data_IF_805866318948
#
_entry.id   IF_805866318948
#
_cell.length_a   1.000
_cell.length_b   1.000
_cell.length_c   1.000
_cell.angle_alpha   90.00
_cell.angle_beta   90.00
_cell.angle_gamma   90.00
#
_symmetry.space_group_name_H-M   'P 1'
#
loop_
_entity.id
_entity.type
_entity.pdbx_description
1 polymer ?
#
# COMPACT_ATOMS: atom_id res chain seq x y z
N UNK A 1 -80.46 3.89 -14.49
CA UNK A 1 -79.74 4.39 -13.28
C UNK A 1 -78.71 3.87 -12.83
N UNK A 2 -77.48 3.92 -12.23
CA UNK A 2 -76.88 2.95 -11.36
C UNK A 2 -76.23 1.95 -11.56
N UNK A 3 -74.86 2.33 -11.82
CA UNK A 3 -73.66 1.37 -10.70
C UNK A 3 -72.27 2.01 -11.45
N UNK A 4 -72.33 3.32 -10.76
CA UNK A 4 -71.00 4.07 -10.17
C UNK A 4 -69.97 2.89 -9.38
N UNK A 5 -69.02 3.13 -9.98
CA UNK A 5 -67.63 2.95 -8.54
C UNK A 5 -67.46 1.62 -8.00
N UNK A 6 -66.57 0.63 -8.43
CA UNK A 6 -65.74 -0.27 -8.04
C UNK A 6 -64.47 -0.80 -8.19
N UNK A 7 -63.80 0.41 -8.84
CA UNK A 7 -62.30 0.59 -8.65
C UNK A 7 -61.13 1.15 -7.53
N UNK A 8 -62.09 1.40 -6.89
CA UNK A 8 -61.22 1.88 -5.35
C UNK A 8 -60.90 1.25 -4.41
N UNK A 9 -60.79 -0.21 -4.41
CA UNK A 9 -60.33 -1.19 -2.93
C UNK A 9 -59.44 -1.29 -3.86
N UNK A 10 -58.63 -1.62 -5.02
CA UNK A 10 -57.86 -2.62 -5.21
C UNK A 10 -56.36 -1.35 -5.30
N UNK A 11 -56.12 0.01 -5.45
CA UNK A 11 -55.16 0.58 -5.31
C UNK A 11 -54.02 0.72 -4.12
N UNK A 12 -55.10 0.12 -2.94
CA UNK A 12 -54.20 0.20 -1.49
C UNK A 12 -53.71 -0.83 -1.23
N UNK A 13 -53.43 -2.52 -1.65
CA UNK A 13 -52.15 -3.22 -1.58
C UNK A 13 -51.21 -3.18 -2.80
N UNK A 14 -51.54 -2.81 -3.88
CA UNK A 14 -50.28 -2.25 -4.87
C UNK A 14 -49.45 -1.51 -3.99
N UNK A 15 -50.21 -0.35 -3.59
CA UNK A 15 -48.98 1.19 -2.93
C UNK A 15 -48.15 0.40 -1.95
N UNK A 16 -49.39 -0.45 -0.72
CA UNK A 16 -48.40 -0.92 0.41
C UNK A 16 -47.00 -1.91 -0.50
N UNK A 17 -47.27 -2.75 -1.08
CA UNK A 17 -46.46 -3.77 -2.08
C UNK A 17 -45.18 -3.18 -2.68
N UNK A 18 -45.59 -2.09 -2.92
CA UNK A 18 -44.53 -0.49 -3.87
C UNK A 18 -43.45 -0.11 -2.95
N UNK A 19 -44.04 -0.11 -1.53
CA UNK A 19 -43.28 0.28 -0.52
C UNK A 19 -42.34 -0.64 0.28
N UNK A 20 -43.13 -1.76 -0.05
CA UNK A 20 -42.35 -2.96 0.88
C UNK A 20 -41.20 -3.19 0.45
N UNK A 21 -41.69 -2.84 -0.89
CA UNK A 21 -40.02 -3.28 -2.18
C UNK A 21 -39.38 -1.90 -2.15
N UNK A 22 -39.60 -0.65 -2.22
CA UNK A 22 -38.71 0.65 -1.98
C UNK A 22 -37.74 0.74 -0.96
N UNK A 23 -38.43 -0.56 0.36
CA UNK A 23 -38.17 -0.36 1.89
C UNK A 23 -36.85 -1.28 1.76
N UNK A 24 -37.27 -2.70 0.98
CA UNK A 24 -36.45 -3.79 0.94
C UNK A 24 -35.08 -3.14 0.37
N UNK A 25 -35.23 -2.53 -0.58
CA UNK A 25 -33.97 -2.24 -1.34
C UNK A 25 -33.26 -1.02 -0.48
N UNK A 26 -33.63 -0.30 0.28
CA UNK A 26 -32.36 0.20 1.03
C UNK A 26 -32.00 -0.86 2.17
N UNK A 27 -31.40 -1.89 2.13
CA UNK A 27 -30.80 -2.90 3.37
C UNK A 27 -29.55 -3.72 2.33
N UNK A 28 -29.22 -3.28 0.95
CA UNK A 28 -28.14 -3.70 0.23
C UNK A 28 -27.00 -2.53 0.60
N UNK A 29 -26.87 -3.36 1.89
CA UNK A 29 -25.30 -2.25 2.37
C UNK A 29 -24.29 -2.26 1.27
N UNK A 30 -23.33 -0.91 1.14
CA UNK A 30 -22.14 -1.11 0.00
C UNK A 30 -21.28 -1.95 0.42
N UNK A 31 -20.75 -3.03 -0.09
CA UNK A 31 -19.50 -3.99 0.41
C UNK A 31 -18.62 -2.72 0.95
N UNK A 32 -17.91 -2.79 1.98
CA UNK A 32 -16.63 -2.36 2.61
C UNK A 32 -15.96 -1.76 1.59
N UNK A 33 -15.19 -0.64 1.24
CA UNK A 33 -14.62 0.08 0.92
C UNK A 33 -13.42 -1.29 0.54
N UNK A 34 -13.00 -1.88 -0.77
CA UNK A 34 -12.15 -2.98 -1.05
C UNK A 34 -10.54 -2.18 -0.67
N UNK A 35 -9.90 -2.73 0.15
CA UNK A 35 -9.03 -2.62 0.84
C UNK A 35 -7.92 -2.27 -0.53
N UNK A 36 -7.83 -0.56 -0.81
CA UNK A 36 -6.93 -0.08 -1.93
C UNK A 36 -5.24 -0.81 -1.71
N UNK A 37 -5.26 -2.23 -2.19
CA UNK A 37 -4.05 -3.12 -1.84
C UNK A 37 -2.60 -2.09 -1.98
N UNK A 38 -2.34 -1.63 -0.53
CA UNK A 38 -1.40 -0.87 -0.23
C UNK A 38 -0.01 -1.62 -1.46
N UNK A 39 0.69 -1.01 -1.54
CA UNK A 39 1.90 -1.28 -2.89
C UNK A 39 2.60 -2.04 -1.78
N UNK A 40 3.23 -2.85 -2.55
CA UNK A 40 4.55 -4.14 -1.55
C UNK A 40 5.44 -3.14 -1.43
N UNK A 41 6.05 -2.92 -0.18
CA UNK A 41 7.60 -2.11 0.17
C UNK A 41 8.74 -3.07 -0.54
N UNK A 42 9.49 -2.47 -0.80
CA UNK A 42 10.83 -2.47 -2.17
C UNK A 42 12.01 -2.44 -0.53
N UNK A 43 12.04 -3.19 -0.41
CA UNK A 43 13.47 -3.69 0.63
C UNK A 43 15.05 -3.86 -0.26
N UNK A 44 15.89 -3.29 0.43
CA UNK A 44 16.98 -3.77 -0.10
C UNK A 44 17.79 -3.86 1.01
N UNK A 45 19.02 -5.26 0.93
CA UNK A 45 20.18 -5.29 2.16
C UNK A 45 21.16 -4.65 2.16
N UNK A 46 21.59 -4.22 3.22
CA UNK A 46 22.43 -3.22 3.45
C UNK A 46 23.70 -3.77 4.35
N UNK A 47 24.73 -3.20 3.64
CA UNK A 47 25.78 -4.13 4.23
C UNK A 47 27.09 -2.43 4.44
N UNK A 48 27.07 -2.49 6.34
CA UNK A 48 27.70 -0.70 6.62
C UNK A 48 29.13 -2.07 7.16
N UNK A 49 29.57 -2.17 6.56
CA UNK A 49 31.27 -2.63 6.62
C UNK A 49 32.25 -2.65 6.17
N UNK A 50 31.96 -2.22 4.95
CA UNK A 50 33.07 -1.07 3.55
C UNK A 50 33.95 -0.41 4.24
N UNK A 51 35.18 -0.35 4.36
CA UNK A 51 36.04 0.93 4.29
C UNK A 51 37.07 1.06 3.40
N UNK A 52 38.36 1.96 3.50
CA UNK A 52 39.27 2.30 2.50
C UNK A 52 40.24 0.83 2.07
N UNK A 53 41.00 0.51 3.03
CA UNK A 53 41.57 -0.84 3.32
C UNK A 53 40.71 -2.25 2.30
N UNK A 54 39.63 -2.18 2.43
CA UNK A 54 38.80 -2.83 1.29
C UNK A 54 38.56 -2.89 -0.50
N UNK A 55 38.28 -1.37 -0.59
CA UNK A 55 38.32 -0.84 -2.03
C UNK A 55 39.79 -0.77 -2.57
N UNK A 56 41.14 -1.03 -1.74
CA UNK A 56 42.41 -1.25 -1.87
C UNK A 56 42.89 -2.85 -2.13
N UNK A 57 41.97 -3.44 -1.33
CA UNK A 57 42.34 -5.15 -1.13
C UNK A 57 42.83 -5.69 -2.78
N UNK A 58 42.21 -5.21 -3.92
CA UNK A 58 41.96 -6.10 -5.17
C UNK A 58 40.95 -7.58 -5.14
N UNK A 59 40.35 -7.22 -3.63
CA UNK A 59 39.79 -8.58 -3.63
C UNK A 59 38.01 -8.35 -3.91
N UNK A 60 37.77 -7.63 -4.05
CA UNK A 60 35.99 -7.11 -4.52
C UNK A 60 35.93 -6.97 -6.05
N UNK A 61 35.18 -7.79 -6.46
CA UNK A 61 35.00 -8.05 -7.89
C UNK A 61 34.81 -6.32 -8.91
N UNK A 62 34.08 -5.36 -8.10
CA UNK A 62 33.70 -4.45 -8.25
C UNK A 62 33.72 -3.07 -7.11
N UNK A 63 34.01 -1.80 -7.67
CA UNK A 63 33.86 -0.73 -7.10
C UNK A 63 33.12 0.31 -7.29
N UNK A 64 32.26 1.37 -6.16
CA UNK A 64 31.62 2.30 -6.35
C UNK A 64 32.49 3.42 -7.23
N UNK A 65 31.70 4.21 -8.01
CA UNK A 65 32.10 5.50 -8.32
C UNK A 65 33.09 6.28 -7.70
N UNK A 66 32.46 6.04 -6.29
CA UNK A 66 33.16 7.42 -5.15
C UNK A 66 33.82 6.10 -4.02
N UNK A 67 34.95 5.57 -4.05
CA UNK A 67 35.25 5.28 -2.60
C UNK A 67 34.85 5.17 -1.50
N UNK A 68 34.25 4.68 -0.27
CA UNK A 68 33.80 5.29 1.02
C UNK A 68 34.22 4.83 2.18
N UNK A 69 34.52 5.23 3.12
CA UNK A 69 33.83 4.72 4.13
C UNK A 69 32.50 4.32 4.62
N UNK A 70 31.73 3.15 5.51
CA UNK A 70 30.48 2.53 5.63
C UNK A 70 30.41 3.65 6.78
N UNK A 71 31.10 4.02 7.97
CA UNK A 71 31.17 5.18 9.00
C UNK A 71 30.98 6.36 9.01
N UNK A 72 31.41 6.75 7.53
CA UNK A 72 30.93 8.22 7.21
C UNK A 72 29.70 8.60 7.14
N UNK A 73 29.13 9.77 7.97
CA UNK A 73 27.33 9.92 8.27
C UNK A 73 27.24 10.33 6.67
N UNK A 74 28.43 11.41 5.80
CA UNK A 74 27.94 11.57 4.56
C UNK A 74 27.80 10.89 3.47
N UNK A 75 28.16 9.49 3.55
CA UNK A 75 28.11 8.34 2.60
C UNK A 75 26.83 7.81 2.96
N UNK A 76 26.36 7.51 4.74
CA UNK A 76 25.14 7.37 5.06
C UNK A 76 24.15 7.96 4.37
N UNK A 77 24.08 9.03 4.16
CA UNK A 77 22.90 10.17 3.86
C UNK A 77 23.27 10.11 2.51
N UNK A 78 24.28 10.25 1.76
CA UNK A 78 24.26 9.89 0.03
C UNK A 78 23.21 8.25 -0.48
N UNK A 79 24.07 7.34 0.12
CA UNK A 79 22.78 6.01 0.08
C UNK A 79 21.44 6.28 0.78
N UNK A 80 21.24 6.83 1.71
CA UNK A 80 19.88 6.98 1.64
C UNK A 80 19.33 7.68 0.54
N UNK A 81 19.65 8.73 0.21
CA UNK A 81 19.26 9.76 -1.18
C UNK A 81 19.27 9.04 -2.33
N UNK A 82 20.06 8.18 -2.49
CA UNK A 82 20.08 7.19 -3.71
C UNK A 82 18.79 6.08 -4.07
N UNK A 83 18.76 5.37 -2.62
CA UNK A 83 17.64 4.97 -2.06
C UNK A 83 16.11 5.17 -2.41
N UNK A 84 16.23 6.85 -1.96
CA UNK A 84 14.62 7.26 -2.43
C UNK A 84 14.90 7.23 -3.78
N UNK A 85 15.59 8.25 -4.70
CA UNK A 85 15.55 8.07 -6.00
C UNK A 85 15.12 6.79 -6.57
N UNK A 86 15.64 5.54 -6.33
CA UNK A 86 15.40 4.45 -6.75
C UNK A 86 14.31 3.77 -6.64
N UNK A 87 13.43 4.12 -5.74
CA UNK A 87 12.23 3.99 -5.07
C UNK A 87 12.32 3.13 -3.85
N UNK A 88 13.30 2.42 -3.31
CA UNK A 88 13.78 1.28 -1.98
C UNK A 88 12.97 2.46 -0.52
N UNK A 89 12.33 1.69 -0.24
CA UNK A 89 11.22 2.13 0.71
C UNK A 89 12.15 2.09 2.18
N UNK A 90 12.68 1.00 2.35
CA UNK A 90 14.02 0.99 3.15
C UNK A 90 14.85 0.09 3.03
N UNK A 91 16.00 -0.45 3.83
CA UNK A 91 17.11 -1.08 4.30
C UNK A 91 16.49 -2.31 5.24
N UNK A 92 17.28 -3.79 4.78
CA UNK A 92 17.42 -4.36 5.95
C UNK A 92 19.03 -4.38 6.27
N UNK A 93 19.67 -4.24 7.29
CA UNK A 93 20.85 -4.00 7.55
C UNK A 93 21.18 -5.75 8.28
N UNK A 94 22.36 -5.65 7.61
CA UNK A 94 23.54 -6.78 8.22
C UNK A 94 24.28 -6.65 8.96
N UNK A 95 23.75 -6.86 10.27
CA UNK A 95 23.72 -7.30 11.86
C UNK A 95 24.73 -8.38 12.57
N UNK A 96 25.42 -8.44 12.85
CA UNK A 96 26.40 -9.26 13.57
C UNK A 96 26.14 -9.52 15.67
N UNK A 97 25.36 -8.42 16.26
CA UNK A 97 25.26 -8.29 17.10
C UNK A 97 26.42 -7.18 17.27
N UNK A 98 26.59 -6.87 19.26
CA UNK A 98 27.41 -6.45 19.76
C UNK A 98 28.34 -7.72 19.94
N UNK A 99 29.61 -7.03 19.73
CA UNK A 99 30.35 -8.24 20.53
C UNK A 99 31.16 -8.03 21.97
#
# INVERSE_FOLDING_TARGET
MGRMMRRWAWSRPVRVLLLLILLGTGLSGSPPPADAQTPPLVLAFYYAWFDMSTWESGQVADQPLQPYASADPAVIERHVAQAQRAGIDAFVQSWYGPV
#
